data_IF_914893853098
#
_entry.id   IF_914893853098
#
_cell.length_a   1.000
_cell.length_b   1.000
_cell.length_c   1.000
_cell.angle_alpha   90.00
_cell.angle_beta   90.00
_cell.angle_gamma   90.00
#
_symmetry.space_group_name_H-M   'P 1'
#
loop_
_entity.id
_entity.type
_entity.pdbx_description
1 polymer ?
#
# COMPACT_ATOMS: atom_id res chain seq x y z
N UNK A 1 6.25 -10.96 -11.33
CA UNK A 1 6.06 -9.61 -10.69
C UNK A 1 4.63 -9.12 -11.36
N UNK A 2 4.82 -8.90 -12.47
CA UNK A 2 3.98 -7.80 -13.76
C UNK A 2 2.43 -8.45 -13.57
N UNK A 3 2.54 -10.30 -13.29
CA UNK A 3 1.22 -10.82 -13.32
C UNK A 3 0.40 -10.40 -11.59
N UNK A 4 1.71 -10.41 -11.09
CA UNK A 4 1.15 -10.82 -9.60
C UNK A 4 0.71 -9.04 -9.41
N UNK A 5 0.92 -8.10 -9.87
CA UNK A 5 0.59 -6.29 -9.71
C UNK A 5 -0.75 -6.51 -10.92
N UNK A 6 -0.67 -6.83 -12.10
CA UNK A 6 -2.39 -6.77 -12.72
C UNK A 6 -3.61 -7.81 -11.94
N UNK A 7 -3.11 -8.69 -11.23
CA UNK A 7 -4.28 -9.33 -10.41
C UNK A 7 -4.72 -8.35 -9.09
N UNK A 8 -3.84 -7.74 -8.79
CA UNK A 8 -4.23 -6.91 -7.70
C UNK A 8 -4.78 -5.73 -8.33
N UNK A 9 -4.59 -4.92 -9.51
CA UNK A 9 -4.93 -4.01 -10.17
C UNK A 9 -6.78 -4.58 -10.75
N UNK A 10 -7.21 -5.60 -11.36
CA UNK A 10 -8.23 -6.50 -11.25
C UNK A 10 -8.84 -6.38 -9.63
N UNK A 11 -8.41 -6.77 -8.65
CA UNK A 11 -9.11 -6.96 -7.14
C UNK A 11 -9.86 -5.47 -7.21
N UNK A 12 -8.60 -4.56 -6.89
CA UNK A 12 -8.62 -3.03 -6.31
C UNK A 12 -10.10 -2.44 -7.88
N UNK A 13 -10.05 -3.09 -9.00
CA UNK A 13 -11.39 -2.67 -9.75
C UNK A 13 -12.40 -3.44 -9.43
N UNK A 14 -12.32 -4.55 -8.98
CA UNK A 14 -13.36 -5.64 -8.85
C UNK A 14 -14.39 -4.92 -7.24
N UNK A 15 -13.33 -4.25 -6.14
CA UNK A 15 -14.00 -3.70 -5.42
C UNK A 15 -15.05 -2.12 -4.99
N UNK A 16 -14.19 -1.93 -6.57
CA UNK A 16 -14.60 0.05 -6.89
C UNK A 16 -15.98 -0.89 -7.93
N UNK A 17 -15.94 -1.77 -8.03
CA UNK A 17 -17.26 -1.87 -8.82
C UNK A 17 -18.32 -2.64 -8.20
N UNK A 18 -18.23 -3.72 -6.99
CA UNK A 18 -18.61 -4.49 -6.72
C UNK A 18 -18.19 -4.56 -5.19
N UNK A 19 -18.04 -2.91 -4.12
CA UNK A 19 -17.68 -3.75 -3.08
C UNK A 19 -18.57 -4.34 -1.79
N UNK A 20 -19.32 -4.47 -1.78
CA UNK A 20 -20.18 -5.78 -1.24
C UNK A 20 -19.97 -7.04 -1.57
N UNK A 21 -19.93 -7.34 -3.14
CA UNK A 21 -19.14 -8.75 -3.20
C UNK A 21 -17.54 -8.80 -2.58
N UNK A 22 -16.73 -7.43 -2.81
CA UNK A 22 -15.30 -7.95 -2.32
C UNK A 22 -15.38 -8.13 -1.07
N UNK A 23 -16.07 -6.71 -0.12
CA UNK A 23 -16.32 -7.57 1.18
C UNK A 23 -17.16 -8.80 1.63
N UNK A 24 -17.82 -9.48 1.49
CA UNK A 24 -17.69 -10.70 1.30
C UNK A 24 -16.80 -11.55 1.03
N UNK A 25 -16.10 -11.78 -0.24
CA UNK A 25 -14.82 -12.11 -0.57
C UNK A 25 -13.76 -12.68 0.25
N UNK A 26 -13.94 -11.19 1.19
CA UNK A 26 -12.23 -11.36 1.81
C UNK A 26 -13.22 -11.18 3.47
N UNK A 27 -14.08 -11.21 4.29
CA UNK A 27 -14.91 -11.37 4.93
C UNK A 27 -14.25 -12.77 6.12
N UNK A 28 -14.12 -13.78 5.57
CA UNK A 28 -13.60 -15.10 6.38
C UNK A 28 -11.99 -14.72 6.67
N UNK A 29 -11.47 -14.09 6.31
CA UNK A 29 -9.83 -13.64 6.36
C UNK A 29 -9.93 -12.45 7.16
N UNK A 30 -10.67 -11.79 7.31
CA UNK A 30 -10.69 -10.54 8.45
C UNK A 30 -11.53 -11.32 9.66
N UNK A 31 -12.32 -12.43 9.67
CA UNK A 31 -12.99 -13.30 10.62
C UNK A 31 -14.16 -11.92 10.99
N UNK A 32 -14.31 -11.19 10.01
CA UNK A 32 -15.83 -10.19 10.45
C UNK A 32 -16.95 -11.19 9.79
N UNK A 33 -18.11 -9.93 9.81
CA UNK A 33 -18.96 -9.77 8.71
C UNK A 33 -18.86 -9.02 7.40
N UNK A 34 -19.77 -9.42 6.73
CA UNK A 34 -19.57 -9.33 5.57
C UNK A 34 -19.67 -7.69 5.32
N UNK A 35 -20.73 -6.66 5.87
CA UNK A 35 -20.74 -5.55 6.51
C UNK A 35 -19.86 -4.93 7.32
N UNK A 36 -19.21 -5.64 8.66
CA UNK A 36 -18.00 -5.16 9.56
C UNK A 36 -16.77 -4.62 8.26
N UNK A 37 -16.57 -6.14 7.68
CA UNK A 37 -15.60 -5.81 6.40
C UNK A 37 -15.53 -5.24 5.44
N UNK A 38 -16.91 -4.64 5.26
CA UNK A 38 -17.17 -3.29 3.99
C UNK A 38 -16.84 -2.34 4.49
N UNK A 39 -16.77 -2.20 6.25
CA UNK A 39 -16.81 -0.28 6.90
C UNK A 39 -15.47 -0.72 6.61
N UNK A 40 -14.48 -1.56 7.17
CA UNK A 40 -13.14 -1.45 7.58
C UNK A 40 -12.42 -1.36 5.77
N UNK A 41 -12.79 -2.13 4.56
CA UNK A 41 -12.42 -1.52 3.46
C UNK A 41 -12.74 0.03 2.80
N UNK A 42 -13.83 0.66 3.67
CA UNK A 42 -14.40 1.63 3.31
C UNK A 42 -13.03 3.33 3.91
N UNK A 43 -12.37 2.48 4.79
CA UNK A 43 -11.42 3.57 5.84
C UNK A 43 -10.23 3.00 5.00
N UNK A 44 -9.81 2.81 4.13
CA UNK A 44 -9.12 2.44 3.06
C UNK A 44 -8.94 3.37 1.52
N UNK A 45 -7.83 3.79 1.58
CA UNK A 45 -7.55 4.35 -0.08
C UNK A 45 -6.66 3.05 -0.62
N UNK A 46 -7.73 2.53 -1.58
CA UNK A 46 -7.78 1.34 -2.72
C UNK A 46 -7.16 2.12 -3.72
N UNK A 47 -5.58 1.74 -4.31
CA UNK A 47 -4.73 2.23 -5.50
C UNK A 47 -4.63 1.50 -6.34
N UNK A 48 -4.45 1.20 -7.33
CA UNK A 48 -3.95 0.19 -8.69
C UNK A 48 -2.50 0.76 -9.14
N UNK A 49 -1.96 0.11 -9.74
CA UNK A 49 -0.90 0.46 -9.85
C UNK A 49 -0.28 1.70 -10.59
N UNK A 50 -1.04 1.99 -11.76
CA UNK A 50 -0.80 3.49 -11.77
C UNK A 50 -0.73 4.75 -10.52
N UNK A 51 -1.85 4.17 -10.07
CA UNK A 51 -2.32 5.47 -9.06
C UNK A 51 -1.12 5.17 -7.81
N UNK A 52 -0.93 3.63 -7.46
CA UNK A 52 0.85 3.68 -6.80
C UNK A 52 1.88 4.21 -7.39
N UNK A 53 1.99 4.40 -8.52
CA UNK A 53 2.88 5.31 -9.77
C UNK A 53 2.91 7.09 -8.94
N UNK A 54 2.31 7.07 -8.63
CA UNK A 54 2.26 8.89 -8.57
C UNK A 54 3.02 9.30 -7.65
N UNK A 55 3.73 10.43 -7.40
CA UNK A 55 5.02 10.93 -6.73
C UNK A 55 4.61 11.04 -4.94
N UNK A 56 3.31 11.30 -4.69
CA UNK A 56 2.81 10.87 -3.55
C UNK A 56 2.75 9.53 -2.42
N UNK A 57 3.34 8.58 -3.56
CA UNK A 57 3.12 7.21 -3.23
C UNK A 57 4.21 6.29 -3.46
N UNK A 58 4.95 5.36 -4.12
CA UNK A 58 5.76 4.98 -4.84
C UNK A 58 6.87 5.63 -5.82
N UNK A 59 5.84 6.11 -6.30
CA UNK A 59 7.03 6.83 -7.74
C UNK A 59 7.20 5.97 -9.04
N UNK A 60 8.20 6.25 -9.52
CA UNK A 60 8.93 5.46 -10.15
C UNK A 60 10.29 4.61 -9.91
N UNK A 61 10.84 3.68 -10.78
CA UNK A 61 12.93 4.03 -10.19
C UNK A 61 13.42 4.68 -10.39
N UNK A 62 13.16 5.74 -11.49
CA UNK A 62 13.95 6.96 -11.86
C UNK A 62 13.28 8.09 -10.94
N UNK A 63 12.46 7.48 -10.29
CA UNK A 63 11.65 8.92 -9.92
C UNK A 63 11.27 8.49 -8.66
N UNK A 64 11.65 8.18 -7.31
CA UNK A 64 11.33 7.67 -6.24
C UNK A 64 9.92 8.42 -5.61
N UNK A 65 8.99 7.80 -5.11
CA UNK A 65 8.26 8.97 -4.52
C UNK A 65 7.84 8.98 -3.17
N UNK A 66 7.15 10.00 -2.58
CA UNK A 66 7.36 10.22 -0.96
C UNK A 66 7.26 9.02 0.27
N UNK A 67 6.95 8.06 -0.51
CA UNK A 67 6.97 6.68 0.36
C UNK A 67 7.92 6.89 1.53
N UNK A 68 9.19 6.49 0.85
CA UNK A 68 10.36 6.45 1.21
C UNK A 68 10.52 7.40 2.77
N UNK A 69 10.22 8.55 2.70
CA UNK A 69 10.32 9.62 3.32
C UNK A 69 9.19 9.66 4.28
N UNK A 70 8.08 9.09 4.10
CA UNK A 70 6.75 8.53 5.36
C UNK A 70 7.59 7.54 6.26
N UNK A 71 8.18 6.45 5.49
CA UNK A 71 8.59 5.40 6.12
C UNK A 71 9.33 5.79 7.01
N UNK A 72 10.66 6.69 6.75
CA UNK A 72 11.60 7.33 7.40
C UNK A 72 11.03 8.32 9.25
N UNK A 73 10.31 8.96 8.66
CA UNK A 73 9.48 9.44 9.44
C UNK A 73 8.70 9.40 10.52
N UNK A 74 8.24 8.05 10.52
CA UNK A 74 7.26 7.31 10.88
C UNK A 74 8.53 6.14 12.10
N UNK A 75 9.98 5.40 11.18
CA UNK A 75 11.07 5.36 12.22
C UNK A 75 11.16 6.30 13.02
N UNK A 76 11.39 7.60 13.00
CA UNK A 76 11.84 8.76 13.64
C UNK A 76 10.86 9.17 14.89
N UNK A 77 10.02 8.44 14.58
CA UNK A 77 8.51 8.78 15.69
C UNK A 77 8.95 7.75 16.37
N UNK A 78 9.16 6.40 15.87
CA UNK A 78 9.45 5.13 16.79
C UNK A 78 10.58 4.88 17.87
N UNK A 79 11.60 5.76 17.00
CA UNK A 79 12.81 6.03 17.75
C UNK A 79 12.55 6.94 18.80
N UNK A 80 11.63 7.99 18.78
CA UNK A 80 11.36 9.10 19.86
C UNK A 80 10.54 8.53 21.11
N UNK A 81 9.62 7.50 20.76
CA UNK A 81 9.12 6.14 21.99
C UNK A 81 10.12 5.70 22.47
N UNK A 82 11.26 5.25 22.14
CA UNK A 82 12.23 4.12 22.62
C UNK A 82 11.65 2.53 22.02
N UNK A 83 10.95 2.54 20.83
CA UNK A 83 10.05 1.42 20.43
C UNK A 83 11.51 0.89 19.45
N UNK A 84 12.35 1.41 18.70
CA UNK A 84 13.58 0.95 17.72
C UNK A 84 14.85 1.80 18.45
N UNK A 85 15.62 0.77 18.17
CA UNK A 85 16.88 1.80 18.40
C UNK A 85 17.41 2.83 17.39
N UNK A 86 17.13 2.70 16.69
CA UNK A 86 17.79 3.37 15.76
C UNK A 86 17.46 3.92 14.13
N UNK A 87 17.58 4.79 13.40
CA UNK A 87 16.91 4.96 12.54
C UNK A 87 17.78 5.42 11.06
N UNK A 88 17.26 4.44 10.13
CA UNK A 88 18.36 4.42 9.10
C UNK A 88 18.57 5.52 8.36
N UNK A 89 19.35 5.88 6.89
CA UNK A 89 19.20 6.66 6.45
C UNK A 89 17.86 6.94 5.63
N UNK A 90 17.55 8.09 4.73
CA UNK A 90 16.41 7.97 3.49
C UNK A 90 16.92 7.24 2.26
N UNK A 91 17.98 7.37 2.25
CA UNK A 91 19.07 6.43 1.34
C UNK A 91 18.66 4.50 1.06
N UNK A 92 18.45 4.22 2.59
CA UNK A 92 18.10 2.94 2.71
C UNK A 92 16.58 2.53 2.77
N UNK A 93 15.25 3.44 2.94
CA UNK A 93 14.36 3.43 2.59
C UNK A 93 14.22 3.68 1.25
N UNK A 94 14.64 4.14 0.30
CA UNK A 94 15.10 4.43 -1.08
C UNK A 94 14.79 3.26 -1.26
N UNK A 95 16.55 2.69 -1.27
CA UNK A 95 16.99 1.14 -1.68
C UNK A 95 15.64 0.16 -1.34
N UNK A 96 14.94 -0.14 -0.32
CA UNK A 96 13.96 -0.79 0.17
C UNK A 96 13.21 -1.20 -0.98
N UNK A 97 12.97 0.14 -1.82
CA UNK A 97 11.85 0.31 -2.21
C UNK A 97 11.60 -0.37 -3.40
N UNK A 98 10.82 -0.90 -4.08
CA UNK A 98 10.37 -1.69 -5.57
C UNK A 98 9.54 -1.06 -6.10
N UNK A 99 9.75 -0.18 -7.06
CA UNK A 99 8.35 0.37 -7.99
C UNK A 99 8.24 -0.18 -9.28
N UNK A 100 9.78 -0.99 -9.92
CA UNK A 100 10.00 -1.65 -11.06
C UNK A 100 8.96 -2.62 -12.02
N UNK A 101 7.30 -2.82 -11.16
CA UNK A 101 6.25 -3.33 -11.05
C UNK A 101 5.22 -2.80 -11.54
N UNK A 102 5.28 -1.72 -11.14
CA UNK A 102 4.35 -0.64 -12.14
C UNK A 102 4.29 -0.41 -13.10
N UNK A 103 4.86 -0.25 -13.79
CA UNK A 103 5.47 0.68 -15.26
C UNK A 103 4.48 -0.40 -16.14
N UNK A 104 3.76 -0.59 -16.82
CA UNK A 104 3.00 -1.44 -18.13
C UNK A 104 3.70 -1.59 -19.07
#
# INVERSE_FOLDING_TARGET
>A
MRKYVALLDEAVKFYREQPEAAAAAIAPELGLSPAESLQVMKELVWLNSSEQANSKYLGSAEKPGAFASVLRDSAAFMKAQGAIPTVPSLEVFKAGIYSGGLTQ
#
